data_IF_603747815225
#
_entry.id   IF_603747815225
#
_cell.length_a   1.000
_cell.length_b   1.000
_cell.length_c   1.000
_cell.angle_alpha   90.00
_cell.angle_beta   90.00
_cell.angle_gamma   90.00
#
_symmetry.space_group_name_H-M   'P 1'
#
loop_
_entity.id
_entity.type
_entity.pdbx_description
1 polymer ?
#
# COMPACT_ATOMS: atom_id res chain seq x y z
N UNK A 1 8.94 -9.46 -18.49
CA UNK A 1 7.72 -9.33 -18.31
C UNK A 1 7.04 -7.78 -18.05
N UNK A 2 5.77 -7.65 -18.78
CA UNK A 2 4.91 -6.36 -19.00
C UNK A 2 5.16 -5.50 -17.96
N UNK A 3 4.93 -4.37 -17.91
CA UNK A 3 4.45 -3.54 -16.35
C UNK A 3 2.95 -3.77 -16.12
N UNK A 4 2.41 -3.32 -15.02
CA UNK A 4 1.00 -3.47 -15.27
C UNK A 4 0.31 -2.67 -15.51
N UNK A 5 -0.87 -2.50 -15.78
CA UNK A 5 -1.49 -1.34 -16.42
C UNK A 5 -2.60 -0.63 -15.50
N UNK A 6 -2.01 0.32 -14.36
CA UNK A 6 -3.21 0.48 -13.42
C UNK A 6 -4.56 1.46 -14.04
N UNK A 7 -4.79 1.41 -15.66
CA UNK A 7 -6.14 1.78 -15.99
C UNK A 7 -6.86 0.44 -15.31
N UNK A 8 -6.45 -0.31 -15.27
CA UNK A 8 -7.56 -1.85 -15.03
C UNK A 8 -8.20 -2.10 -13.81
N UNK A 9 -7.19 -1.12 -12.77
CA UNK A 9 -7.09 -1.42 -11.21
C UNK A 9 -9.07 -0.48 -11.03
N UNK A 10 -9.33 -0.88 -9.98
CA UNK A 10 -10.48 -0.09 -9.53
C UNK A 10 -9.90 0.88 -8.28
N UNK A 11 -10.76 1.97 -8.35
CA UNK A 11 -10.36 3.32 -7.34
C UNK A 11 -10.95 3.32 -6.50
N UNK A 12 -10.85 3.77 -5.52
CA UNK A 12 -11.54 4.17 -4.18
C UNK A 12 -10.81 5.45 -3.61
N UNK A 13 -11.56 6.72 -3.88
CA UNK A 13 -10.99 7.98 -3.97
C UNK A 13 -11.72 9.04 -3.56
N UNK A 14 -11.94 9.48 -1.92
CA UNK A 14 -13.40 10.17 -1.59
C UNK A 14 -13.13 11.50 -1.78
N UNK A 15 -11.73 11.87 -1.80
CA UNK A 15 -11.28 13.26 -1.65
C UNK A 15 -10.39 13.88 -2.64
N UNK A 16 -10.56 12.78 -3.71
CA UNK A 16 -9.72 13.09 -4.97
C UNK A 16 -8.22 13.29 -4.86
N UNK A 17 -7.30 12.49 -4.13
CA UNK A 17 -6.26 12.84 -3.69
C UNK A 17 -5.17 11.50 -5.02
N UNK A 18 -5.67 10.76 -5.57
CA UNK A 18 -5.12 9.63 -6.21
C UNK A 18 -5.48 10.43 -7.93
N UNK A 19 -4.10 9.97 -8.86
CA UNK A 19 -4.28 10.14 -9.85
C UNK A 19 -3.54 9.00 -10.47
N UNK A 20 -4.43 8.03 -11.34
CA UNK A 20 -4.17 7.35 -12.44
C UNK A 20 -3.89 7.31 -13.51
N UNK A 21 -2.81 6.66 -13.57
CA UNK A 21 -2.29 6.14 -15.60
C UNK A 21 -2.13 5.03 -15.64
N UNK A 22 -1.95 4.82 -16.96
CA UNK A 22 -1.22 3.04 -17.43
C UNK A 22 -0.40 2.40 -16.47
N UNK A 23 0.70 3.88 -15.98
CA UNK A 23 1.99 2.94 -15.52
C UNK A 23 2.56 4.06 -14.28
N UNK A 24 1.52 4.43 -13.54
CA UNK A 24 1.83 5.04 -12.41
C UNK A 24 0.60 5.13 -11.93
N UNK A 25 0.33 5.36 -10.20
CA UNK A 25 -0.13 5.56 -9.70
C UNK A 25 0.11 6.96 -8.33
N UNK A 26 -0.24 7.88 -8.00
CA UNK A 26 -0.08 9.42 -7.73
C UNK A 26 -0.71 9.28 -6.87
N UNK A 27 -0.41 9.95 -5.42
CA UNK A 27 -1.13 9.82 -4.14
C UNK A 27 -0.30 11.37 -3.73
N UNK A 28 -1.35 12.25 -3.57
CA UNK A 28 -1.16 13.31 -2.91
C UNK A 28 -1.67 13.94 -2.04
N UNK A 29 -1.06 15.03 -0.66
CA UNK A 29 -1.71 15.52 0.72
C UNK A 29 -2.31 14.35 1.32
N UNK A 30 -1.88 12.93 1.16
CA UNK A 30 -2.22 11.94 2.35
C UNK A 30 -2.41 12.67 3.95
N UNK A 31 -3.50 12.76 4.56
CA UNK A 31 -3.65 12.79 6.10
C UNK A 31 -4.06 11.41 6.52
N UNK A 32 -3.31 11.64 7.71
CA UNK A 32 -3.70 10.36 8.42
C UNK A 32 -5.54 10.79 9.13
N UNK A 33 -6.47 9.53 9.50
CA UNK A 33 -7.41 9.90 9.69
C UNK A 33 -8.74 10.49 8.69
N UNK A 34 -7.79 10.97 7.61
CA UNK A 34 -8.78 11.18 6.23
C UNK A 34 -8.96 9.35 5.66
N UNK A 35 -10.34 9.30 5.02
CA UNK A 35 -10.99 8.40 4.63
C UNK A 35 -10.05 7.31 3.75
N UNK A 36 -10.33 6.20 3.70
CA UNK A 36 -9.08 5.21 2.79
C UNK A 36 -9.47 5.59 1.78
N UNK A 37 -8.34 6.08 1.11
CA UNK A 37 -7.74 5.96 -0.74
C UNK A 37 -6.97 5.38 -1.29
N UNK A 38 -7.72 4.33 -2.35
CA UNK A 38 -6.23 3.53 -2.73
C UNK A 38 -7.11 2.98 -4.00
N UNK A 39 -6.16 2.43 -4.44
CA UNK A 39 -6.15 1.52 -5.99
C UNK A 39 -6.41 0.08 -5.65
N UNK A 40 -7.02 -0.66 -6.47
CA UNK A 40 -6.60 -2.13 -6.13
C UNK A 40 -7.23 -2.96 -6.99
N UNK A 41 -6.64 -4.45 -7.26
CA UNK A 41 -7.33 -5.17 -8.91
C UNK A 41 -7.38 -6.91 -8.00
N UNK A 42 -8.28 -6.97 -8.09
CA UNK A 42 -8.92 -8.70 -7.94
C UNK A 42 -7.74 -9.20 -9.03
N UNK A 43 -7.04 -9.82 -8.42
CA UNK A 43 -6.01 -10.76 -9.35
C UNK A 43 -6.87 -12.24 -8.94
N UNK A 44 -8.33 -12.76 -8.71
CA UNK A 44 -8.54 -13.85 -8.19
C UNK A 44 -7.97 -15.00 -7.08
N UNK A 45 -8.64 -15.92 -6.79
CA UNK A 45 -8.64 -16.94 -5.65
C UNK A 45 -6.92 -17.56 -6.21
N UNK A 46 -6.20 -18.21 -5.04
CA UNK A 46 -5.02 -18.98 -5.52
C UNK A 46 -3.81 -17.84 -6.75
N UNK A 47 -4.10 -16.73 -7.20
CA UNK A 47 -3.17 -16.03 -8.46
C UNK A 47 -1.36 -16.43 -7.59
N UNK A 48 -1.12 -15.91 -6.35
CA UNK A 48 -0.17 -15.87 -5.60
C UNK A 48 0.40 -17.39 -4.78
N UNK A 49 -0.23 -18.37 -5.42
CA UNK A 49 0.09 -20.18 -4.62
C UNK A 49 1.34 -20.16 -4.83
N UNK A 50 2.16 -19.77 -5.78
CA UNK A 50 3.28 -20.20 -5.63
C UNK A 50 4.23 -18.57 -5.85
N UNK A 51 5.82 -19.55 -6.32
CA UNK A 51 6.70 -18.53 -5.64
C UNK A 51 6.15 -17.01 -6.86
N UNK A 52 6.17 -15.80 -6.77
CA UNK A 52 5.75 -15.17 -7.57
C UNK A 52 7.25 -13.79 -7.50
N UNK A 53 7.05 -13.04 -7.87
CA UNK A 53 8.23 -11.69 -7.96
C UNK A 53 7.47 -10.49 -8.94
N UNK A 54 7.69 -9.74 -7.84
CA UNK A 54 6.78 -7.89 -8.19
C UNK A 54 7.92 -7.19 -8.08
N UNK A 55 7.75 -6.33 -9.41
CA UNK A 55 8.96 -4.94 -9.25
C UNK A 55 8.25 -3.93 -9.38
N UNK A 56 8.85 -3.50 -8.80
CA UNK A 56 8.08 -1.74 -8.42
C UNK A 56 8.79 -1.14 -8.38
N UNK A 57 7.96 0.60 -8.64
CA UNK A 57 9.04 2.07 -8.27
C UNK A 57 8.59 2.52 -7.49
N UNK A 58 8.88 3.01 -6.49
CA UNK A 58 8.63 4.16 -5.50
C UNK A 58 9.45 5.54 -5.19
N UNK A 59 8.53 6.52 -5.44
CA UNK A 59 9.22 7.34 -5.47
C UNK A 59 7.99 8.72 -4.10
N UNK A 60 8.96 8.93 -3.42
CA UNK A 60 8.69 9.61 -2.38
C UNK A 60 9.08 11.31 -2.64
N UNK A 61 8.14 12.33 -3.25
CA UNK A 61 8.57 13.69 -3.52
C UNK A 61 8.52 14.45 -2.48
N UNK A 62 7.76 14.08 -1.56
CA UNK A 62 7.21 15.02 -0.04
C UNK A 62 6.56 13.77 1.03
N UNK A 63 6.84 14.35 2.50
CA UNK A 63 6.65 13.65 3.65
C UNK A 63 6.80 14.60 4.43
N UNK A 64 5.90 15.18 5.05
CA UNK A 64 5.58 15.78 6.29
C UNK A 64 6.32 15.46 7.51
N UNK A 65 6.75 16.15 8.88
CA UNK A 65 7.06 15.16 9.45
C UNK A 65 5.87 15.15 10.32
N UNK A 66 6.29 13.50 11.55
CA UNK A 66 5.41 13.64 12.37
C UNK A 66 4.02 11.91 12.22
N UNK A 67 5.06 11.63 11.79
CA UNK A 67 4.69 9.81 12.19
C UNK A 67 3.78 9.51 10.81
N UNK A 68 4.09 10.03 10.02
CA UNK A 68 2.87 9.84 8.53
C UNK A 68 3.50 8.15 7.84
N UNK A 69 2.48 7.62 7.71
CA UNK A 69 2.53 5.89 7.32
C UNK A 69 2.00 6.17 5.94
N UNK A 70 2.11 5.20 4.74
CA UNK A 70 1.67 5.43 4.07
C UNK A 70 1.62 3.41 3.21
N UNK A 71 1.13 2.76 3.05
CA UNK A 71 1.50 1.52 2.20
C UNK A 71 0.82 1.88 0.58
N UNK A 72 2.44 2.14 0.25
CA UNK A 72 2.18 2.23 -0.88
C UNK A 72 2.02 1.29 -2.24
N UNK A 73 2.10 -0.12 -1.53
CA UNK A 73 1.77 -1.32 -2.25
C UNK A 73 1.29 -2.40 -1.43
N UNK A 74 0.32 -3.23 -1.48
CA UNK A 74 0.07 -4.44 -1.11
C UNK A 74 -0.18 -5.83 -1.52
N UNK A 75 -0.39 -6.27 -0.56
CA UNK A 75 -1.28 -8.12 -1.40
C UNK A 75 -1.14 -8.34 -0.31
N UNK A 76 -2.69 -8.52 -0.18
CA UNK A 76 -4.06 -9.17 0.64
C UNK A 76 -5.07 -9.43 0.20
N UNK A 77 -5.83 -10.59 0.94
CA UNK A 77 -6.93 -11.24 0.41
C UNK A 77 -8.68 -10.69 1.28
N UNK A 78 -7.74 -9.89 1.82
CA UNK A 78 -8.75 -8.86 2.61
C UNK A 78 -8.53 -7.41 2.02
N UNK A 79 -9.66 -6.71 1.82
CA UNK A 79 -9.51 -5.14 1.09
C UNK A 79 -10.15 -4.83 2.64
N UNK A 80 -8.81 -4.02 3.39
CA UNK A 80 -8.98 -3.08 4.17
C UNK A 80 -7.69 -2.36 4.21
N UNK A 81 -8.02 -1.58 5.54
CA UNK A 81 -6.90 -0.40 6.03
C UNK A 81 -5.98 -1.14 6.70
N UNK A 82 -4.64 -0.85 7.18
CA UNK A 82 -3.46 -1.44 7.35
C UNK A 82 -3.94 -1.78 8.96
N UNK A 83 -4.34 -0.89 10.45
CA UNK A 83 -4.83 -1.60 11.14
C UNK A 83 -5.88 -2.40 11.20
N UNK A 84 -6.94 -2.77 10.05
CA UNK A 84 -7.92 -3.13 10.01
C UNK A 84 -7.64 -4.68 9.73
N UNK A 85 -6.64 -4.89 8.73
CA UNK A 85 -5.73 -6.11 8.50
C UNK A 85 -5.03 -6.82 10.00
N UNK A 86 -4.45 -6.09 10.81
CA UNK A 86 -3.84 -6.15 11.83
C UNK A 86 -4.65 -7.01 13.08
N UNK A 87 -5.86 -5.80 13.10
CA UNK A 87 -6.89 -6.43 14.23
C UNK A 87 -7.86 -7.44 14.01
N UNK A 88 -7.84 -7.81 12.72
CA UNK A 88 -8.95 -8.82 12.19
C UNK A 88 -7.69 -9.93 12.04
N UNK A 89 -6.89 -9.43 12.29
CA UNK A 89 -6.47 -11.21 12.27
C UNK A 89 -5.75 -11.78 10.68
N UNK A 90 -5.16 -10.60 9.68
CA UNK A 90 -5.49 -10.90 8.36
C UNK A 90 -4.08 -11.59 7.85
N UNK A 91 -3.76 -11.74 6.60
CA UNK A 91 -2.89 -12.16 6.03
C UNK A 91 -2.48 -10.88 4.82
N UNK A 92 -0.88 -10.46 4.81
CA UNK A 92 -1.08 -9.15 4.12
C UNK A 92 0.84 -9.33 3.91
N UNK A 93 0.64 -8.78 2.38
CA UNK A 93 2.34 -8.10 1.96
C UNK A 93 2.46 -7.04 1.62
N UNK A 94 3.05 -6.25 2.76
CA UNK A 94 2.83 -4.79 2.42
C UNK A 94 4.27 -4.08 2.50
N UNK A 95 4.67 -2.85 1.30
CA UNK A 95 5.09 -1.85 1.19
C UNK A 95 5.36 -0.69 2.01
N UNK A 96 5.70 -0.44 2.77
CA UNK A 96 5.05 1.14 3.76
C UNK A 96 6.29 2.03 3.64
N UNK A 97 5.81 3.60 3.16
CA UNK A 97 6.56 4.31 3.15
C UNK A 97 6.24 4.88 4.81
N UNK A 98 6.97 5.32 5.62
CA UNK A 98 6.62 6.17 6.83
C UNK A 98 7.81 7.10 7.39
N UNK A 99 7.65 8.40 7.81
CA UNK A 99 8.44 9.47 8.25
C UNK A 99 8.23 9.07 9.72
N UNK A 100 8.66 8.23 10.30
CA UNK A 100 8.83 8.80 12.03
C UNK A 100 9.12 9.99 12.42
N UNK A 101 9.19 9.85 14.11
CA UNK A 101 8.97 11.29 14.42
C UNK A 101 11.08 11.12 15.33
N UNK A 102 11.16 9.75 15.18
CA UNK A 102 12.79 9.65 15.44
C UNK A 102 13.05 8.71 14.70
N UNK A 103 14.25 8.00 14.48
CA UNK A 103 15.02 9.97 13.67
C UNK A 103 14.04 10.32 12.55
N UNK A 104 14.01 11.54 12.41
CA UNK A 104 13.30 12.35 11.47
C UNK A 104 14.02 11.67 10.19
N UNK A 105 13.39 10.39 9.72
CA UNK A 105 13.85 10.69 8.75
C UNK A 105 12.89 9.28 7.83
N UNK A 106 12.60 10.01 6.39
CA UNK A 106 12.16 8.55 5.63
C UNK A 106 12.92 7.26 5.63
N UNK A 107 11.32 5.85 5.67
CA UNK A 107 12.14 5.14 5.79
C UNK A 107 11.01 4.30 4.55
N UNK A 108 11.85 2.75 4.14
CA UNK A 108 10.99 1.79 3.58
C UNK A 108 11.37 0.84 3.79
N UNK A 109 9.39 0.04 4.50
CA UNK A 109 9.91 -1.24 5.17
C UNK A 109 8.55 -1.70 4.13
N UNK A 110 9.44 -3.24 4.39
CA UNK A 110 8.86 -4.35 3.88
C UNK A 110 8.10 -5.12 5.00
N UNK A 111 6.58 -5.41 5.36
CA UNK A 111 6.01 -5.74 6.69
C UNK A 111 5.19 -7.30 5.84
N UNK A 112 5.39 -8.31 6.28
CA UNK A 112 4.87 -9.43 6.21
C UNK A 112 3.68 -9.88 7.66
N UNK A 113 2.73 -10.14 7.40
CA UNK A 113 1.53 -10.65 8.21
C UNK A 113 1.09 -11.82 7.91
N UNK A 114 0.62 -13.16 8.74
CA UNK A 114 0.03 -14.41 9.00
C UNK A 114 -1.06 -14.47 9.90
N UNK A 115 -2.22 -14.00 9.84
CA UNK A 115 -2.86 -14.56 10.58
C UNK A 115 -2.76 -13.42 11.79
N UNK A 116 -2.61 -12.22 11.40
CA UNK A 116 -2.08 -10.34 12.17
C UNK A 116 -0.92 -10.63 13.23
N UNK A 117 -0.12 -11.83 13.00
CA UNK A 117 1.07 -11.87 13.71
C UNK A 117 2.02 -10.95 12.46
N UNK A 118 2.72 -10.06 12.72
CA UNK A 118 3.61 -9.50 11.85
C UNK A 118 5.07 -9.63 11.88
N UNK A 119 5.49 -10.12 11.27
CA UNK A 119 7.38 -10.78 10.59
C UNK A 119 8.20 -9.80 10.19
N UNK A 120 9.32 -9.10 10.47
CA UNK A 120 9.63 -8.04 10.27
C UNK A 120 11.18 -8.46 9.91
#
# INVERSE_FOLDING_TARGET
MSAENFLTFQEVDPDSKIVVTSSRVTTTDMLAGQGSAYVYLDKGAAFFDSSFVQTLTVNITASDRGGAINQVWAITNDLDDFIGLVDGSKDFLTLECRHPQSPNETQIRLREGDGGTEYA
#
